data_IF_308128640091
#
_entry.id   IF_308128640091
#
_cell.length_a   1.000
_cell.length_b   1.000
_cell.length_c   1.000
_cell.angle_alpha   90.00
_cell.angle_beta   90.00
_cell.angle_gamma   90.00
#
_symmetry.space_group_name_H-M   'P 1'
#
loop_
_entity.id
_entity.type
_entity.pdbx_description
1 polymer ?
#
# COMPACT_ATOMS: atom_id res chain seq x y z
N UNK A 1 4.40 18.96 -15.30
CA UNK A 1 3.68 17.88 -14.88
C UNK A 1 2.54 18.46 -14.23
N UNK A 2 1.35 18.44 -14.42
CA UNK A 2 0.05 17.79 -15.16
C UNK A 2 -0.73 17.95 -14.14
N UNK A 3 -1.62 18.99 -14.25
CA UNK A 3 -2.93 18.93 -13.55
C UNK A 3 -3.72 18.05 -13.57
N UNK A 4 -3.41 17.13 -14.37
CA UNK A 4 -4.35 16.02 -14.83
C UNK A 4 -4.21 14.59 -13.74
N UNK A 5 -3.14 14.60 -13.19
CA UNK A 5 -2.95 14.30 -11.90
C UNK A 5 -3.20 14.26 -10.51
N UNK A 6 -3.73 16.08 -10.47
CA UNK A 6 -4.78 16.71 -9.57
C UNK A 6 -5.72 15.87 -9.24
N UNK A 7 -6.83 15.63 -10.41
CA UNK A 7 -7.76 15.63 -10.44
C UNK A 7 -7.96 13.79 -9.28
N UNK A 8 -7.50 13.19 -10.08
CA UNK A 8 -7.83 11.73 -9.83
C UNK A 8 -6.91 11.90 -8.43
N UNK A 9 -6.01 12.09 -7.99
CA UNK A 9 -5.63 12.10 -6.52
C UNK A 9 -6.64 12.60 -5.02
N UNK A 10 -7.61 13.14 -5.50
CA UNK A 10 -8.85 13.71 -5.26
C UNK A 10 -10.00 12.21 -4.34
N UNK A 11 -10.38 11.49 -5.69
CA UNK A 11 -10.20 10.00 -6.01
C UNK A 11 -9.87 9.24 -5.39
N UNK A 12 -9.06 9.02 -5.01
CA UNK A 12 -7.94 8.29 -4.40
C UNK A 12 -8.04 8.33 -2.57
N UNK A 13 -7.62 9.54 -2.70
CA UNK A 13 -7.86 9.84 -1.25
C UNK A 13 -9.09 9.35 -0.51
N UNK A 14 -9.97 9.66 -1.40
CA UNK A 14 -11.51 9.72 -0.72
C UNK A 14 -11.81 8.31 -0.44
N UNK A 15 -11.67 7.66 -1.48
CA UNK A 15 -11.63 5.92 -0.72
C UNK A 15 -10.58 5.63 0.16
N UNK A 16 -9.69 5.69 0.31
CA UNK A 16 -8.59 5.72 1.17
C UNK A 16 -9.35 5.91 2.82
N UNK A 17 -10.07 7.47 2.63
CA UNK A 17 -10.43 7.68 4.14
C UNK A 17 -11.84 6.83 3.98
N UNK A 18 -12.90 6.50 3.02
CA UNK A 18 -13.92 5.91 3.20
C UNK A 18 -14.08 4.81 3.51
N UNK A 19 -13.01 4.49 4.26
CA UNK A 19 -12.78 2.77 4.40
C UNK A 19 -13.71 2.68 5.78
N UNK A 20 -14.56 1.64 6.01
CA UNK A 20 -15.69 1.57 6.78
C UNK A 20 -14.69 1.10 8.18
N UNK A 21 -13.49 0.73 8.26
CA UNK A 21 -12.43 -0.04 9.11
C UNK A 21 -11.94 1.24 10.31
N UNK A 22 -11.73 1.68 11.05
CA UNK A 22 -11.97 2.97 11.38
C UNK A 22 -10.72 2.81 12.39
N UNK A 23 -10.07 1.83 12.82
CA UNK A 23 -8.41 1.50 13.32
C UNK A 23 -7.47 1.70 11.97
N UNK A 24 -7.14 2.76 11.65
CA UNK A 24 -6.40 3.16 10.34
C UNK A 24 -5.70 4.56 10.67
N UNK A 25 -4.58 4.35 10.82
CA UNK A 25 -3.31 5.58 10.95
C UNK A 25 -3.43 5.77 9.74
N UNK A 26 -3.38 7.08 8.88
CA UNK A 26 -3.01 7.55 7.72
C UNK A 26 -2.32 8.27 7.68
N UNK A 27 -1.17 8.11 7.15
CA UNK A 27 -0.07 8.59 7.04
C UNK A 27 0.54 9.19 5.30
N UNK A 28 0.43 10.72 5.41
CA UNK A 28 0.79 11.38 4.28
C UNK A 28 2.19 11.58 4.24
N UNK A 29 3.14 10.95 3.12
CA UNK A 29 4.66 11.62 2.85
C UNK A 29 4.49 12.26 1.41
N UNK A 30 4.64 13.71 1.40
CA UNK A 30 4.72 14.61 0.04
C UNK A 30 6.10 15.15 0.07
N UNK A 31 6.60 14.46 -1.23
CA UNK A 31 8.11 15.01 -1.26
C UNK A 31 8.28 16.52 -1.61
N UNK A 32 7.54 17.48 -0.95
CA UNK A 32 7.59 18.70 -1.53
C UNK A 32 6.93 19.39 -2.76
N UNK A 33 5.97 18.63 -3.03
CA UNK A 33 4.99 18.84 -4.57
C UNK A 33 4.73 20.26 -4.44
N UNK A 34 5.24 20.93 -5.61
CA UNK A 34 4.54 22.31 -6.08
C UNK A 34 3.48 22.69 -7.17
N UNK A 35 2.50 21.57 -7.23
CA UNK A 35 1.18 21.55 -7.52
C UNK A 35 -0.17 21.31 -6.82
N UNK A 36 -1.21 21.07 -6.59
CA UNK A 36 -2.64 21.03 -6.25
C UNK A 36 -2.41 20.43 -5.31
N UNK A 37 -1.58 19.56 -5.11
CA UNK A 37 -1.29 18.09 -4.26
C UNK A 37 -1.76 18.33 -3.36
N UNK A 38 -1.21 19.25 -2.31
CA UNK A 38 -0.88 19.80 -0.65
C UNK A 38 -2.53 20.33 -0.91
N UNK A 39 -3.35 21.49 -1.19
CA UNK A 39 -4.65 21.97 -1.35
C UNK A 39 -5.45 20.91 -1.48
N UNK A 40 -5.54 19.40 -2.01
CA UNK A 40 -6.14 18.38 -2.22
C UNK A 40 -6.65 17.71 -0.71
N UNK A 41 -4.82 17.38 0.01
CA UNK A 41 -4.50 17.03 0.90
C UNK A 41 -5.28 17.65 2.13
N UNK A 42 -4.95 18.63 2.21
CA UNK A 42 -5.56 20.31 3.13
C UNK A 42 -7.37 19.91 2.99
N UNK A 43 -7.92 19.38 2.12
CA UNK A 43 -9.12 19.48 1.94
C UNK A 43 -9.68 17.91 3.23
N UNK A 44 -9.28 16.77 2.97
CA UNK A 44 -9.13 15.64 4.14
C UNK A 44 -8.40 15.93 4.98
N UNK A 45 -7.96 16.84 5.38
CA UNK A 45 -6.67 16.91 6.85
C UNK A 45 -7.07 16.13 8.06
N UNK A 46 -9.02 16.13 8.28
CA UNK A 46 -9.46 16.37 9.40
C UNK A 46 -9.80 13.83 9.61
N UNK A 47 -9.22 13.71 8.58
CA UNK A 47 -9.12 12.42 8.12
C UNK A 47 -8.08 11.03 8.50
N UNK A 48 -6.66 12.60 8.24
CA UNK A 48 -5.22 12.15 7.73
C UNK A 48 -4.83 12.33 9.48
N UNK A 49 -3.79 10.91 10.10
CA UNK A 49 -3.03 10.93 11.41
C UNK A 49 -2.33 12.38 11.13
N UNK A 50 -1.24 12.21 9.79
CA UNK A 50 -0.16 12.64 10.01
C UNK A 50 0.08 13.26 8.39
N UNK A 51 0.29 14.52 8.47
CA UNK A 51 1.03 14.45 7.05
C UNK A 51 2.52 15.68 7.35
N UNK A 52 3.35 15.01 6.97
CA UNK A 52 5.01 14.95 6.12
C UNK A 52 5.20 16.03 4.68
N UNK A 53 5.54 17.06 4.63
CA UNK A 53 5.63 17.45 3.41
C UNK A 53 6.94 17.93 2.88
N UNK A 54 8.37 17.06 2.71
CA UNK A 54 9.28 18.01 2.68
C UNK A 54 9.86 16.96 1.67
N UNK A 55 11.50 18.05 0.91
CA UNK A 55 12.28 17.19 -0.19
C UNK A 55 12.80 15.54 0.35
N UNK A 56 12.35 15.06 -0.35
CA UNK A 56 13.19 13.55 -0.20
C UNK A 56 13.95 13.08 -1.48
N UNK A 57 14.81 12.04 -1.26
CA UNK A 57 15.75 11.43 -2.10
C UNK A 57 15.12 10.32 -2.86
N UNK A 58 13.76 10.12 -3.09
CA UNK A 58 12.92 9.62 -3.83
C UNK A 58 11.85 8.63 -3.01
N UNK A 59 11.08 7.62 -3.79
CA UNK A 59 9.94 6.85 -3.09
C UNK A 59 10.24 6.40 -1.58
N UNK A 60 11.49 5.69 -2.05
CA UNK A 60 11.81 4.49 -1.18
C UNK A 60 12.47 5.21 0.58
N UNK A 61 12.83 6.80 0.28
CA UNK A 61 12.66 7.83 1.17
C UNK A 61 11.81 7.81 1.89
N UNK A 62 10.84 8.66 1.01
CA UNK A 62 9.93 8.93 1.70
C UNK A 62 8.57 8.01 2.71
N UNK A 63 9.20 6.57 1.84
CA UNK A 63 8.21 5.34 2.53
C UNK A 63 9.15 5.09 3.86
N UNK A 64 10.32 5.56 4.00
CA UNK A 64 11.45 5.17 5.04
C UNK A 64 10.91 6.20 6.28
N UNK A 65 10.84 7.38 5.94
CA UNK A 65 9.78 8.43 6.66
C UNK A 65 8.66 8.12 7.13
N UNK A 66 7.74 7.72 6.44
CA UNK A 66 6.43 7.10 6.86
C UNK A 66 6.56 5.71 7.88
N UNK A 67 7.51 4.91 7.89
CA UNK A 67 7.77 3.56 9.07
C UNK A 67 8.11 4.49 10.19
N UNK A 68 9.18 5.42 10.29
CA UNK A 68 9.18 5.68 11.57
C UNK A 68 8.14 6.97 12.15
N UNK A 69 7.29 6.79 11.36
CA UNK A 69 6.24 7.49 11.80
C UNK A 69 4.96 6.91 12.35
N UNK A 70 4.62 5.75 12.05
CA UNK A 70 4.25 4.74 11.71
C UNK A 70 4.15 4.27 13.31
N UNK A 71 2.70 4.05 13.57
CA UNK A 71 2.14 3.43 15.15
C UNK A 71 1.66 2.00 15.17
N UNK A 72 0.86 1.69 14.19
CA UNK A 72 -0.09 0.76 13.70
C UNK A 72 0.70 -1.01 13.91
N UNK A 73 -0.20 -1.70 14.16
CA UNK A 73 0.05 -3.02 14.30
C UNK A 73 0.81 -3.55 12.91
N UNK A 74 0.17 -3.12 11.69
CA UNK A 74 0.43 -3.46 10.38
C UNK A 74 0.95 -2.54 9.35
N UNK A 75 1.54 -1.93 8.08
CA UNK A 75 1.91 -1.18 7.63
C UNK A 75 1.62 -2.08 6.07
N UNK A 76 0.79 -0.66 5.57
CA UNK A 76 0.75 -0.79 4.06
C UNK A 76 1.06 0.11 3.51
N UNK A 77 1.58 0.38 2.40
CA UNK A 77 2.09 1.43 1.05
C UNK A 77 1.14 1.56 0.35
N UNK A 78 0.49 2.86 -0.28
CA UNK A 78 -0.18 2.62 -1.73
C UNK A 78 0.49 4.15 -2.11
N UNK A 79 0.77 3.94 -3.54
CA UNK A 79 1.44 4.89 -4.36
C UNK A 79 -0.06 6.04 -4.46
N UNK A 80 0.64 6.77 -4.70
CA UNK A 80 -0.61 7.85 -5.73
C UNK A 80 -0.83 7.38 -6.70
N UNK A 81 -2.16 7.18 -7.09
CA UNK A 81 -3.01 6.43 -7.87
C UNK A 81 -3.47 5.30 -7.44
N UNK A 82 -2.99 4.42 -6.57
CA UNK A 82 -3.43 3.10 -5.86
C UNK A 82 -4.94 3.27 -5.23
N UNK A 83 -5.76 2.38 -4.82
CA UNK A 83 -6.61 2.58 -3.66
C UNK A 83 -7.39 0.97 -2.98
N UNK A 84 -7.60 0.89 -2.35
CA UNK A 84 -8.48 -0.19 -1.86
C UNK A 84 -9.60 -0.37 -2.67
N UNK A 85 -9.85 -1.64 -2.64
CA UNK A 85 -11.02 -2.10 -4.05
C UNK A 85 -11.97 -1.63 -3.75
N UNK A 86 -12.12 -2.04 -2.51
CA UNK A 86 -14.04 -1.48 -2.02
C UNK A 86 -14.11 -0.42 -0.92
N UNK A 87 -15.07 0.14 -0.45
CA UNK A 87 -15.05 1.11 0.85
C UNK A 87 -14.84 0.44 2.08
N UNK A 88 -15.56 -0.99 1.66
CA UNK A 88 -15.43 -2.05 3.25
C UNK A 88 -13.96 -3.19 2.66
N UNK A 89 -12.83 -2.88 1.97
CA UNK A 89 -12.14 -3.82 1.74
C UNK A 89 -11.57 -3.88 3.34
N UNK A 90 -10.83 -3.15 4.02
CA UNK A 90 -9.83 -3.34 5.01
C UNK A 90 -10.95 -4.15 6.43
N UNK A 91 -12.31 -3.95 6.23
CA UNK A 91 -13.27 -4.59 7.48
C UNK A 91 -13.41 -6.33 6.82
N UNK A 92 -13.22 -6.49 5.76
CA UNK A 92 -13.34 -7.64 5.02
C UNK A 92 -12.04 -8.49 5.05
N UNK A 93 -11.40 -7.85 5.30
CA UNK A 93 -9.91 -8.02 5.28
C UNK A 93 -9.29 -8.72 6.91
N UNK A 94 -9.82 -8.17 8.07
CA UNK A 94 -10.16 -7.76 8.93
C UNK A 94 -10.63 -9.18 9.95
N UNK A 95 -11.93 -9.16 9.22
CA UNK A 95 -12.67 -10.59 9.29
C UNK A 95 -12.62 -11.81 9.03
N UNK A 96 -11.59 -11.63 7.70
CA UNK A 96 -10.92 -13.03 7.20
C UNK A 96 -9.90 -13.44 7.91
N UNK A 97 -9.68 -12.53 9.60
CA UNK A 97 -8.55 -13.68 10.14
C UNK A 97 -9.30 -14.15 11.23
N UNK A 98 -8.57 -15.61 11.02
CA UNK A 98 -9.64 -16.09 12.56
C UNK A 98 -7.94 -16.56 13.51
N UNK A 99 -8.82 -17.13 14.61
CA UNK A 99 -8.16 -17.12 15.33
C UNK A 99 -7.26 -15.78 16.03
N UNK A 100 -6.94 -16.44 17.68
CA UNK A 100 -6.16 -15.70 18.50
C UNK A 100 -4.76 -14.63 18.25
N UNK A 101 -4.11 -15.16 17.24
CA UNK A 101 -2.60 -15.00 17.00
C UNK A 101 -3.08 -14.22 15.70
N UNK A 102 -2.28 -13.04 15.95
CA UNK A 102 -2.35 -12.06 14.48
C UNK A 102 -1.02 -12.18 13.31
N UNK A 103 -1.72 -12.18 12.00
CA UNK A 103 -0.50 -13.09 11.34
C UNK A 103 0.47 -12.15 11.11
N UNK A 104 1.63 -13.00 10.41
CA UNK A 104 2.89 -11.58 10.35
C UNK A 104 3.25 -10.86 9.46
N UNK A 105 2.07 -12.00 8.00
CA UNK A 105 1.74 -11.23 7.09
C UNK A 105 0.40 -11.32 6.61
N UNK A 106 -0.15 -10.20 5.88
CA UNK A 106 -0.92 -10.62 5.53
C UNK A 106 -0.93 -10.16 4.33
N UNK A 107 -2.20 -10.94 2.98
CA UNK A 107 -1.85 -10.36 1.61
C UNK A 107 -3.16 -10.75 0.99
N UNK A 108 -3.33 -10.30 -0.42
CA UNK A 108 -4.53 -10.62 -1.29
C UNK A 108 -4.38 -10.30 -2.62
N UNK A 109 -5.29 -10.18 -3.37
CA UNK A 109 -5.01 -10.17 -5.04
C UNK A 109 -5.16 -8.38 -5.29
N UNK A 110 -4.97 -8.08 -6.50
CA UNK A 110 -4.65 -7.07 -7.65
C UNK A 110 -5.40 -7.00 -8.21
N UNK A 111 -6.57 -6.15 -8.70
CA UNK A 111 -7.18 -5.77 -9.77
C UNK A 111 -6.34 -4.51 -10.48
N UNK A 112 -6.65 -4.33 -11.58
CA UNK A 112 -6.06 -3.37 -12.56
C UNK A 112 -6.52 -2.15 -13.26
N UNK A 113 -6.83 -1.34 -13.21
CA UNK A 113 -8.26 -0.41 -13.71
C UNK A 113 -7.38 0.99 -14.37
N UNK A 114 -8.11 1.50 -15.02
CA UNK A 114 -7.80 2.79 -15.57
C UNK A 114 -8.14 4.08 -14.89
N UNK A 115 -7.56 5.38 -15.57
CA UNK A 115 -7.60 6.55 -15.10
C UNK A 115 -8.69 7.05 -14.92
N UNK A 116 -10.17 6.40 -15.11
CA UNK A 116 -11.86 6.51 -14.72
C UNK A 116 -12.02 5.29 -13.79
N UNK A 117 -11.22 4.86 -13.26
CA UNK A 117 -11.23 3.15 -12.43
C UNK A 117 -12.63 1.96 -13.16
N UNK A 118 -12.25 2.19 -13.86
CA UNK A 118 -12.83 0.81 -14.85
C UNK A 118 -11.90 -0.51 -14.47
N UNK A 119 -12.51 -1.74 -14.11
CA UNK A 119 -11.99 -2.27 -14.53
C UNK A 119 -11.20 -2.99 -15.27
N UNK A 120 -9.82 -3.51 -15.54
CA UNK A 120 -9.03 -3.66 -16.94
C UNK A 120 -8.94 -5.53 -16.75
N UNK A 121 -8.34 -5.64 -16.04
CA UNK A 121 -7.44 -7.00 -15.56
C UNK A 121 -7.42 -7.19 -14.12
N UNK A 122 -7.37 -8.95 -13.65
CA UNK A 122 -6.58 -9.43 -12.47
C UNK A 122 -4.90 -9.02 -12.60
N UNK A 123 -4.19 -8.60 -12.26
CA UNK A 123 -2.79 -8.34 -11.75
C UNK A 123 -2.50 -9.67 -12.49
N UNK A 124 -1.49 -9.67 -13.52
CA UNK A 124 -0.83 -10.87 -14.58
C UNK A 124 0.06 -11.94 -13.40
N UNK A 125 0.53 -11.58 -12.36
CA UNK A 125 1.37 -12.22 -11.25
C UNK A 125 0.54 -12.37 -10.44
N UNK A 126 -0.46 -13.48 -9.95
CA UNK A 126 -1.94 -13.87 -9.11
C UNK A 126 -1.07 -14.38 -7.57
N UNK A 127 -1.22 -13.94 -6.44
CA UNK A 127 -1.03 -14.49 -4.85
C UNK A 127 -0.81 -16.33 -5.14
N UNK A 128 0.08 -17.15 -4.52
CA UNK A 128 0.06 -18.23 -4.57
C UNK A 128 -0.64 -18.91 -3.44
N UNK A 129 -1.29 -19.73 -3.55
CA UNK A 129 -2.21 -20.17 -2.39
C UNK A 129 -0.88 -20.96 -0.96
N UNK A 130 0.17 -20.92 -1.39
CA UNK A 130 1.18 -21.38 0.00
C UNK A 130 2.35 -20.52 -0.57
N UNK A 131 2.38 -19.02 -0.09
CA UNK A 131 3.45 -18.45 -0.09
C UNK A 131 4.53 -18.25 0.06
N UNK A 132 5.94 -18.11 -0.05
CA UNK A 132 6.88 -18.50 1.03
C UNK A 132 8.18 -17.26 0.10
N UNK A 133 9.51 -16.56 1.02
CA UNK A 133 10.23 -15.52 0.69
C UNK A 133 10.64 -16.02 -0.81
N UNK A 134 10.83 -17.85 -0.92
CA UNK A 134 11.24 -18.34 -1.90
C UNK A 134 10.72 -18.01 -3.74
N UNK A 135 9.42 -18.42 -2.74
CA UNK A 135 8.29 -18.19 -4.06
C UNK A 135 8.87 -16.68 -4.72
N UNK A 136 9.36 -15.33 -4.53
CA UNK A 136 9.40 -14.37 -4.72
C UNK A 136 10.79 -14.40 -6.20
N UNK A 137 11.30 -15.94 -5.91
CA UNK A 137 12.07 -16.24 -7.32
C UNK A 137 11.64 -16.28 -8.47
N UNK A 138 9.88 -16.12 -8.66
CA UNK A 138 9.50 -16.10 -10.14
C UNK A 138 9.00 -14.93 -9.94
N UNK A 139 9.56 -13.95 -9.28
CA UNK A 139 8.71 -12.44 -9.30
C UNK A 139 8.46 -11.58 -8.08
N UNK A 140 7.59 -10.58 -8.59
CA UNK A 140 6.85 -9.80 -7.13
C UNK A 140 5.14 -10.37 -7.39
N UNK A 141 4.87 -11.88 -6.76
CA UNK A 141 3.40 -12.61 -6.97
C UNK A 141 2.40 -12.06 -6.08
N UNK A 142 3.20 -11.27 -5.07
CA UNK A 142 1.99 -10.41 -4.05
C UNK A 142 2.14 -9.18 -4.29
N UNK A 143 1.00 -7.99 -4.74
CA UNK A 143 1.56 -6.20 -5.29
C UNK A 143 1.97 -5.86 -3.93
N UNK A 144 3.13 -5.55 -3.80
CA UNK A 144 3.09 -4.61 -3.05
C UNK A 144 2.51 -3.88 -2.08
N UNK A 145 1.50 -3.18 -2.85
CA UNK A 145 0.31 -2.47 -1.89
C UNK A 145 -0.87 -3.22 -1.65
N UNK A 146 -0.68 -4.51 -1.86
CA UNK A 146 -1.70 -5.57 -1.47
C UNK A 146 -1.09 -6.76 -0.22
N UNK A 147 0.34 -6.09 0.32
CA UNK A 147 1.43 -6.66 1.08
C UNK A 147 1.23 -5.85 2.25
N UNK A 148 0.66 -6.52 3.45
CA UNK A 148 0.19 -5.79 4.90
C UNK A 148 1.41 -6.54 5.68
N UNK A 149 2.30 -5.81 6.38
CA UNK A 149 3.34 -6.61 7.02
C UNK A 149 3.11 -5.70 8.93
N UNK A 150 3.17 -7.39 9.46
CA UNK A 150 3.27 -6.99 10.73
C UNK A 150 4.40 -5.57 11.00
N UNK A 151 4.19 -4.30 12.31
CA UNK A 151 5.22 -3.65 12.31
C UNK A 151 6.49 -4.23 13.04
N UNK A 152 6.52 -5.01 13.58
CA UNK A 152 7.82 -5.62 14.17
C UNK A 152 8.22 -6.83 13.56
N UNK A 153 8.15 -6.52 12.31
CA UNK A 153 8.95 -7.36 11.34
C UNK A 153 9.36 -6.01 10.46
N UNK A 154 8.63 -4.56 10.22
CA UNK A 154 9.59 -4.12 9.46
C UNK A 154 10.83 -3.30 9.70
N UNK A 155 11.35 -3.71 8.32
CA UNK A 155 12.95 -2.73 8.62
C UNK A 155 12.57 -1.84 7.45
N UNK A 156 13.87 -0.54 7.60
CA UNK A 156 13.80 0.14 6.24
C UNK A 156 14.20 -0.29 5.05
N UNK A 157 13.65 0.07 3.70
CA UNK A 157 13.99 0.22 2.90
C UNK A 157 15.13 0.19 2.81
N UNK A 158 16.35 -0.64 1.90
CA UNK A 158 17.36 0.16 1.23
C UNK A 158 18.04 0.72 0.10
N UNK A 159 18.30 2.08 0.60
CA UNK A 159 18.13 2.59 -0.88
C UNK A 159 19.25 2.86 -1.62
N UNK A 160 19.63 1.74 -1.41
CA UNK A 160 20.79 1.35 -2.89
C UNK A 160 19.99 0.55 -3.83
N UNK A 161 19.03 0.29 -3.82
CA UNK A 161 17.94 -0.13 -4.21
C UNK A 161 17.62 0.82 -5.39
N UNK A 162 17.44 1.21 -6.44
CA UNK A 162 16.42 2.18 -6.64
C UNK A 162 15.39 2.41 -7.47
N UNK A 163 15.01 1.08 -7.78
CA UNK A 163 13.78 0.30 -8.63
C UNK A 163 13.16 -0.68 -7.52
N UNK A 164 13.86 -1.10 -6.84
CA UNK A 164 13.40 -2.67 -6.36
C UNK A 164 13.39 -2.61 -5.33
N UNK A 165 13.40 -1.51 -4.38
CA UNK A 165 13.65 -1.93 -2.88
C UNK A 165 12.51 -2.45 -2.24
N UNK A 166 10.77 -2.33 -2.62
CA UNK A 166 10.32 -2.89 -2.07
C UNK A 166 10.20 -4.43 -2.06
N UNK A 167 10.75 -5.22 -3.73
CA UNK A 167 11.03 -6.23 -3.51
C UNK A 167 12.02 -7.50 -2.36
N UNK A 168 12.74 -6.42 -2.70
CA UNK A 168 14.01 -6.78 -1.17
C UNK A 168 13.16 -6.26 0.12
N UNK A 169 12.50 -5.20 0.31
CA UNK A 169 11.83 -5.70 1.66
C UNK A 169 11.22 -6.46 1.18
N UNK A 170 9.95 -6.73 0.63
CA UNK A 170 8.95 -8.14 1.24
C UNK A 170 9.95 -9.30 1.09
N UNK A 171 11.08 -9.52 0.61
CA UNK A 171 11.65 -10.96 0.90
C UNK A 171 12.28 -10.87 2.24
N UNK A 172 12.59 -9.66 2.83
CA UNK A 172 13.82 -9.39 4.35
C UNK A 172 12.42 -9.79 5.31
N UNK A 173 11.29 -9.16 4.92
CA UNK A 173 10.17 -9.31 5.89
C UNK A 173 9.59 -11.01 6.31
N UNK A 174 9.36 -11.63 4.66
CA UNK A 174 9.27 -13.03 4.45
C UNK A 174 9.97 -13.95 5.04
N UNK A 175 10.81 -13.38 5.15
CA UNK A 175 12.16 -14.46 5.72
C UNK A 175 11.74 -14.92 7.39
N UNK A 176 11.81 -13.34 7.72
CA UNK A 176 11.23 -13.30 9.52
C UNK A 176 9.62 -13.97 10.12
N UNK A 177 8.90 -13.74 8.80
CA UNK A 177 7.49 -14.36 8.95
C UNK A 177 7.45 -15.65 9.34
N UNK A 178 6.66 -15.65 9.85
CA UNK A 178 6.44 -17.17 10.43
C UNK A 178 4.86 -17.65 10.25
N UNK A 179 3.95 -16.86 9.99
CA UNK A 179 2.48 -16.86 10.06
C UNK A 179 2.32 -15.73 9.23
N UNK A 180 1.96 -16.70 8.07
CA UNK A 180 0.72 -15.79 6.59
C UNK A 180 -0.31 -16.19 6.44
N UNK A 181 -1.19 -14.79 6.15
CA UNK A 181 -2.47 -14.69 5.88
C UNK A 181 -3.28 -14.65 4.65
N UNK A 182 -3.63 -15.69 3.64
CA UNK A 182 -4.24 -14.44 2.45
C UNK A 182 -5.42 -14.89 2.70
N UNK A 183 -5.87 -13.65 2.18
CA UNK A 183 -7.40 -12.78 2.28
C UNK A 183 -8.39 -13.53 1.45
N UNK A 184 -7.61 -13.95 0.19
CA UNK A 184 -8.10 -14.63 -1.02
C UNK A 184 -9.28 -13.41 -1.42
N UNK A 185 -9.22 -12.05 -1.31
CA UNK A 185 -9.87 -11.26 -1.28
C UNK A 185 -9.09 -10.01 -2.71
N UNK A 186 -9.91 -9.50 -3.61
CA UNK A 186 -8.93 -8.28 -3.86
C UNK A 186 -9.01 -7.03 -3.39
N UNK A 187 -7.66 -6.87 -3.05
CA UNK A 187 -7.58 -5.57 -1.83
C UNK A 187 -7.19 -4.60 -2.37
N UNK A 188 -6.37 -4.20 -3.70
CA UNK A 188 -6.37 -2.90 -4.45
C UNK A 188 -6.40 -2.83 -5.86
N UNK A 189 -6.96 -1.71 -6.15
CA UNK A 189 -7.06 -1.06 -7.65
C UNK A 189 -5.89 -0.55 -7.83
N UNK A 190 -4.93 -0.89 -8.31
CA UNK A 190 -3.92 -0.25 -9.08
C UNK A 190 -4.40 0.38 -10.11
N UNK A 191 -3.40 1.81 -10.39
CA UNK A 191 -3.91 2.22 -11.40
C UNK A 191 -2.84 1.99 -12.56
N UNK A 192 -3.40 1.70 -13.81
CA UNK A 192 -2.21 1.30 -14.88
C UNK A 192 -2.41 2.52 -15.59
N UNK A 193 -0.85 3.38 -15.98
CA UNK A 193 -1.06 4.62 -16.22
C UNK A 193 -0.50 4.59 -17.57
N UNK A 194 -0.36 3.79 -17.98
CA UNK A 194 -0.34 2.94 -19.23
C UNK A 194 0.98 3.61 -19.80
N UNK A 195 2.17 2.47 -19.84
CA UNK A 195 3.37 2.86 -20.69
C UNK A 195 3.98 2.81 -21.62
#
# INVERSE_FOLDING_TARGET
>A
RDLRMSRGLGDVYKRQISQTYHHVEYIIVDGASKDGTLSIIDRYRSRITTVVSEPDKGLYDAMNKAISLASGDYLCFLNAGDCFHEDDTLQQMVHSIHGSVLPDVIYGETAIVDKDRHFLHMRRLSTPEKLDWRSFKQGMLVCHQAFFARHTLVEPYDLNYRYSADFDWCIRIMKKARTLHNTHLTIIDYLDEGM
#
